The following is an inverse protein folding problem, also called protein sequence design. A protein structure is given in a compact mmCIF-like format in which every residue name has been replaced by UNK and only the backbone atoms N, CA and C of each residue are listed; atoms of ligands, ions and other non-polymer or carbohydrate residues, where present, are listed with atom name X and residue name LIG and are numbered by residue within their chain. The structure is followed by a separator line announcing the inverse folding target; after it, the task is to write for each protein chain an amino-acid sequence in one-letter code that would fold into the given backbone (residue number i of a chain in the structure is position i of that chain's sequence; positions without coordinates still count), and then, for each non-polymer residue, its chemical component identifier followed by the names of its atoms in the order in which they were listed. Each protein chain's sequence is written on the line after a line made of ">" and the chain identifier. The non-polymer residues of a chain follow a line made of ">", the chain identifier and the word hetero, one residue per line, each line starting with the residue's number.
data_IF_881033986124
#
_entry.id   IF_881033986124
#
_cell.length_a   1.000
_cell.length_b   1.000
_cell.length_c   1.000
_cell.angle_alpha   90.00
_cell.angle_beta   90.00
_cell.angle_gamma   90.00
#
_symmetry.space_group_name_H-M   'P 1'
#
loop_
_entity.id
_entity.type
_entity.pdbx_description
1 polymer ?
#
# COMPACT_ATOMS: atom_id res chain seq x y z
N UNK A 1 2.10 -4.98 5.65
CA UNK A 1 1.90 -6.13 4.83
C UNK A 1 0.97 -5.34 4.25
N UNK A 2 0.70 -5.63 2.54
CA UNK A 2 0.09 -5.27 1.63
C UNK A 2 -1.63 -5.93 1.95
N UNK A 3 -1.75 -7.08 2.63
CA UNK A 3 -2.92 -8.01 2.98
C UNK A 3 -4.16 -6.90 3.48
N UNK A 4 -3.59 -6.11 4.02
CA UNK A 4 -5.04 -5.12 4.71
C UNK A 4 -5.18 -3.74 4.12
N UNK A 5 -6.69 -4.11 3.89
CA UNK A 5 -7.09 -2.69 3.15
C UNK A 5 -7.84 -1.70 4.68
N UNK A 6 -8.56 -1.11 5.00
CA UNK A 6 -9.16 0.01 5.64
C UNK A 6 -9.95 -0.88 7.02
N UNK A 7 -10.30 -1.96 6.81
CA UNK A 7 -11.72 -2.87 7.69
C UNK A 7 -11.12 -2.90 8.89
N UNK A 8 -9.46 -3.15 9.00
CA UNK A 8 -9.18 -3.61 10.45
C UNK A 8 -8.78 -2.32 11.49
N UNK A 9 -9.42 -1.18 10.77
CA UNK A 9 -9.49 0.15 11.00
C UNK A 9 -10.94 0.50 11.66
N UNK A 10 -11.58 -0.76 11.29
CA UNK A 10 -13.07 0.01 11.55
C UNK A 10 -13.31 -0.01 13.03
N UNK A 11 -12.81 -0.03 14.20
CA UNK A 11 -12.62 0.46 15.79
C UNK A 11 -12.54 1.73 15.54
N UNK A 12 -11.51 2.28 14.72
CA UNK A 12 -11.02 3.62 14.33
C UNK A 12 -12.02 4.76 13.66
N UNK A 13 -12.43 4.09 12.78
CA UNK A 13 -13.62 5.08 12.11
C UNK A 13 -14.82 5.03 12.82
N UNK A 14 -15.43 4.21 13.59
CA UNK A 14 -16.53 4.42 14.90
C UNK A 14 -15.88 5.27 15.59
N UNK A 15 -14.99 5.70 15.96
CA UNK A 15 -14.54 6.86 16.64
C UNK A 15 -14.00 8.45 15.90
N UNK A 16 -14.50 8.61 14.76
CA UNK A 16 -14.60 9.32 13.54
C UNK A 16 -13.19 9.53 13.23
N UNK A 17 -12.41 8.49 13.14
CA UNK A 17 -11.22 8.81 12.08
C UNK A 17 -11.34 8.14 10.58
N UNK A 18 -10.60 8.83 9.98
CA UNK A 18 -10.14 8.62 8.78
C UNK A 18 -9.66 7.43 8.40
N UNK A 19 -9.77 6.16 7.90
CA UNK A 19 -8.58 5.69 7.76
C UNK A 19 -8.32 4.95 6.00
N UNK A 20 -7.44 5.34 6.29
CA UNK A 20 -6.58 5.02 4.78
C UNK A 20 -5.49 4.20 4.78
N UNK A 21 -5.09 2.78 3.91
CA UNK A 21 -4.62 2.00 3.93
C UNK A 21 -3.25 1.87 2.62
N UNK A 22 -2.39 2.57 2.95
CA UNK A 22 -1.36 2.88 1.65
C UNK A 22 -0.25 2.06 2.02
N UNK A 23 -0.21 1.39 0.75
CA UNK A 23 1.26 0.16 0.92
C UNK A 23 1.82 0.45 -0.25
N UNK A 24 3.30 1.29 -0.01
CA UNK A 24 4.48 0.64 -1.29
C UNK A 24 4.77 -0.09 -1.89
N UNK A 25 4.80 -0.71 -2.82
CA UNK A 25 5.51 -2.21 -3.42
C UNK A 25 6.70 -2.25 -3.43
N UNK A 26 6.86 -2.12 -2.61
CA UNK A 26 8.82 -2.36 -1.93
C UNK A 26 9.57 -2.72 -0.42
N UNK A 27 10.19 -3.60 -0.14
CA UNK A 27 10.94 -3.88 0.65
C UNK A 27 11.65 -2.86 1.21
N UNK A 28 11.31 -2.76 2.27
CA UNK A 28 12.26 -1.01 3.68
C UNK A 28 13.24 -2.16 4.28
N UNK A 29 14.48 -1.43 3.89
CA UNK A 29 15.81 -1.83 4.59
C UNK A 29 15.79 -1.58 5.84
N UNK A 30 15.56 -0.23 6.39
CA UNK A 30 15.35 0.68 7.45
C UNK A 30 16.44 1.42 7.61
N UNK A 31 16.98 1.68 6.08
CA UNK A 31 17.66 3.04 6.04
C UNK A 31 17.59 4.36 5.50
N UNK A 32 18.20 5.17 5.58
CA UNK A 32 17.83 6.74 4.73
C UNK A 32 17.56 6.26 3.09
N UNK A 33 18.10 5.33 2.55
CA UNK A 33 18.20 4.78 1.01
C UNK A 33 16.44 4.49 0.91
N UNK A 34 15.76 4.09 1.90
CA UNK A 34 14.09 3.57 1.75
C UNK A 34 13.57 4.69 1.31
N UNK A 35 13.78 6.01 1.56
CA UNK A 35 13.31 6.96 1.60
C UNK A 35 13.40 7.60 0.00
N UNK A 36 14.21 7.40 -0.34
CA UNK A 36 14.73 7.98 -1.86
C UNK A 36 14.16 7.05 -2.89
N UNK A 37 14.10 5.72 -2.63
CA UNK A 37 13.32 5.07 -3.32
C UNK A 37 11.82 5.15 -3.14
N UNK A 38 11.03 5.54 -2.51
CA UNK A 38 10.06 5.67 -2.55
C UNK A 38 9.48 6.57 -3.93
N UNK A 39 10.04 7.51 -4.51
CA UNK A 39 10.11 8.06 -5.09
C UNK A 39 9.62 7.29 -6.79
N UNK A 40 8.72 7.65 -7.03
CA UNK A 40 8.23 6.72 -8.75
C UNK A 40 7.55 5.31 -7.72
N UNK A 41 7.61 4.95 -6.63
CA UNK A 41 7.28 3.65 -6.07
C UNK A 41 5.68 3.34 -6.11
N UNK A 42 5.23 2.58 -6.99
CA UNK A 42 3.84 2.37 -6.70
C UNK A 42 3.26 1.98 -5.17
N UNK A 43 1.97 2.04 -4.92
CA UNK A 43 1.57 2.09 -3.36
C UNK A 43 0.11 1.33 -3.85
N UNK A 44 -0.13 0.72 -3.16
CA UNK A 44 -1.41 0.05 -3.10
C UNK A 44 -2.63 0.54 -1.93
N UNK A 45 -3.71 1.51 -2.76
CA UNK A 45 -4.55 2.39 -1.92
C UNK A 45 -5.78 1.83 -2.08
N UNK A 46 -6.26 1.67 -0.39
CA UNK A 46 -7.89 1.38 0.10
C UNK A 46 -8.16 2.58 0.91
N UNK A 47 -9.34 2.79 0.55
CA UNK A 47 -9.87 3.73 1.25
C UNK A 47 -11.64 3.53 1.26
N UNK A 48 -12.19 4.44 2.21
CA UNK A 48 -13.60 4.47 1.73
C UNK A 48 -13.54 5.74 0.19
N UNK A 49 -14.86 5.68 -0.16
CA UNK A 49 -15.10 6.26 -1.92
C UNK A 49 -15.17 7.39 -1.34
N UNK A 50 -15.55 8.64 -0.35
CA UNK A 50 -14.91 9.59 0.27
C UNK A 50 -13.63 10.09 0.14
N UNK A 51 -13.16 9.05 0.41
CA UNK A 51 -11.53 9.57 0.75
C UNK A 51 -10.45 9.47 -0.37
N UNK A 52 -11.19 8.61 -1.46
CA UNK A 52 -10.04 8.84 -2.42
C UNK A 52 -9.20 9.71 -3.21
N UNK A 53 -9.83 10.19 -3.16
CA UNK A 53 -8.95 11.63 -4.11
C UNK A 53 -7.76 12.10 -2.60
N UNK A 54 -8.20 11.96 -1.59
CA UNK A 54 -7.69 12.36 -0.42
C UNK A 54 -6.08 11.10 -0.31
N UNK A 55 -6.48 10.16 -0.46
CA UNK A 55 -5.44 8.98 -0.52
C UNK A 55 -4.38 9.15 -1.32
N UNK A 56 -5.28 9.40 -2.82
CA UNK A 56 -4.21 9.15 -3.76
C UNK A 56 -3.41 10.12 -4.00
N UNK A 57 -3.91 11.49 -3.33
CA UNK A 57 -3.06 12.89 -3.63
C UNK A 57 -2.28 12.77 -2.23
N UNK A 58 -2.39 12.10 -1.24
CA UNK A 58 -1.39 11.53 -0.39
C UNK A 58 0.07 10.57 -0.70
N UNK A 59 -0.12 10.03 -1.73
CA UNK A 59 0.59 8.67 -2.71
C UNK A 59 1.69 9.45 -3.41
N UNK A 60 0.90 10.96 -4.20
CA UNK A 60 1.48 11.44 -5.12
C UNK A 60 2.11 12.50 -4.21
N UNK A 61 1.82 13.23 -3.36
CA UNK A 61 2.99 14.28 -2.52
C UNK A 61 4.27 13.45 -1.81
N UNK A 62 3.78 12.21 -1.16
CA UNK A 62 5.31 11.56 -1.10
C UNK A 62 5.88 10.82 -2.10
N UNK A 63 5.74 11.12 -3.44
CA UNK A 63 6.25 10.91 -4.63
C UNK A 63 6.16 9.87 -5.13
N UNK A 64 5.09 9.01 -5.09
CA UNK A 64 4.53 7.57 -5.41
C UNK A 64 3.87 7.71 -5.99
N UNK A 65 3.51 6.26 -6.69
CA UNK A 65 2.33 6.08 -8.16
C UNK A 65 0.93 5.71 -7.11
N UNK A 66 0.18 5.83 -6.98
CA UNK A 66 -1.09 5.28 -6.65
C UNK A 66 -1.75 4.10 -7.76
N UNK A 67 -2.03 3.11 -6.77
CA UNK A 67 -2.51 1.91 -7.79
C UNK A 67 -4.34 1.71 -6.69
N UNK A 68 -5.22 1.66 -6.83
CA UNK A 68 -6.38 1.58 -6.43
C UNK A 68 -6.90 0.05 -6.51
N UNK A 69 -6.85 -0.34 -4.83
CA UNK A 69 -6.77 -1.94 -5.01
C UNK A 69 -8.54 -2.25 -3.72
N UNK A 70 -8.67 -2.90 -4.18
CA UNK A 70 -10.65 -3.18 -3.70
C UNK A 70 -9.95 -3.82 -2.23
N UNK A 71 -10.68 -3.30 -1.18
CA UNK A 71 -10.60 -3.97 0.45
C UNK A 71 -10.45 -5.55 -0.39
N UNK A 72 -11.62 -6.14 -0.55
CA UNK A 72 -11.47 -7.64 -0.84
C UNK A 72 -10.47 -8.29 -1.56
N UNK A 73 -9.48 -7.50 -2.40
CA UNK A 73 -8.39 -7.95 -3.49
C UNK A 73 -7.47 -8.04 -2.47
N UNK A 74 -7.06 -7.38 -1.01
CA UNK A 74 -6.01 -6.76 -0.34
C UNK A 74 -5.26 -8.32 -0.26
N UNK A 75 -6.03 -9.45 0.29
CA UNK A 75 -5.00 -10.85 0.25
C UNK A 75 -4.42 -11.04 -1.11
N UNK A 76 -5.45 -10.90 -2.07
CA UNK A 76 -4.52 -11.27 -3.50
C UNK A 76 -3.66 -10.24 -3.83
N UNK A 77 -3.47 -8.94 -3.66
CA UNK A 77 -2.47 -8.34 -3.93
C UNK A 77 -1.45 -8.76 -3.18
N UNK A 78 -1.38 -8.58 -1.72
CA UNK A 78 -0.49 -9.49 -1.09
C UNK A 78 0.28 -10.52 -1.80
N UNK A 79 -0.47 -11.47 -1.76
CA UNK A 79 0.33 -12.68 -2.61
C UNK A 79 0.80 -12.42 -3.57
N UNK A 80 0.05 -11.29 -4.80
CA UNK A 80 0.64 -11.49 -6.10
C UNK A 80 1.85 -10.70 -6.00
N UNK A 81 2.42 -9.74 -4.56
CA UNK A 81 3.86 -8.88 -4.63
C UNK A 81 4.57 -10.00 -4.11
N UNK A 82 4.50 -10.76 -3.15
CA UNK A 82 4.84 -11.59 -2.22
C UNK A 82 5.77 -13.06 -3.38
N UNK A 83 4.71 -13.32 -4.50
CA UNK A 83 4.92 -14.02 -5.67
C UNK A 83 5.94 -13.50 -6.57
N UNK A 84 5.55 -12.22 -7.11
CA UNK A 84 6.45 -11.56 -7.82
C UNK A 84 7.58 -10.80 -7.59
N UNK A 85 8.05 -10.55 -6.25
CA UNK A 85 9.54 -10.28 -6.09
C UNK A 85 10.09 -10.97 -4.99
N UNK A 86 9.60 -11.83 -3.96
CA UNK A 86 10.24 -12.38 -2.75
C UNK A 86 9.99 -13.38 -3.81
N UNK A 87 9.35 -14.39 -4.07
CA UNK A 87 9.92 -15.91 -5.07
C UNK A 87 10.20 -16.15 -5.53
N UNK A 88 10.05 -15.23 -6.78
CA UNK A 88 10.82 -15.26 -8.02
C UNK A 88 12.47 -14.79 -8.07
N UNK A 89 12.58 -14.16 -6.38
CA UNK A 89 13.79 -13.81 -6.04
C UNK A 89 14.76 -15.62 -6.40
N UNK A 90 13.85 -16.05 -5.93
CA UNK A 90 14.66 -17.38 -5.50
C UNK A 90 15.14 -18.44 -6.39
N UNK A 91 14.56 -17.80 -7.35
CA UNK A 91 14.63 -18.52 -9.27
C UNK A 91 15.69 -17.86 -9.84
N UNK A 92 15.86 -16.98 -9.71
CA UNK A 92 16.53 -15.66 -10.77
C UNK A 92 18.05 -15.97 -9.93
N UNK A 93 18.20 -16.14 -8.43
CA UNK A 93 19.61 -15.78 -7.98
C UNK A 93 20.49 -17.06 -8.25
#
# INVERSE_FOLDING_TARGET
>A
SGRYGTRVLDPALRAGALPLALHPAMTFTGTAVDVQRLAGCSFGVTAPDELRLAAEALVIEMGGEPEWIAEEARPLYHAALALGANHLVTLVA
#
